data_IF_239829174136
#
_entry.id   IF_239829174136
#
_cell.length_a   1.000
_cell.length_b   1.000
_cell.length_c   1.000
_cell.angle_alpha   90.00
_cell.angle_beta   90.00
_cell.angle_gamma   90.00
#
_symmetry.space_group_name_H-M   'P 1'
#
loop_
_entity.id
_entity.type
_entity.pdbx_description
1 polymer ?
#
# COMPACT_ATOMS: atom_id res chain seq x y z
N UNK A 1 -44.32 29.34 -79.08
CA UNK A 1 -44.36 28.12 -78.20
C UNK A 1 -44.24 29.13 -77.08
N UNK A 2 -44.60 28.90 -75.65
CA UNK A 2 -44.50 29.17 -74.53
C UNK A 2 -43.42 29.15 -73.61
N UNK A 3 -42.74 30.70 -73.19
CA UNK A 3 -42.34 30.62 -72.37
C UNK A 3 -42.87 31.39 -71.22
N UNK A 4 -42.67 30.69 -69.60
CA UNK A 4 -43.11 30.97 -68.55
C UNK A 4 -42.40 31.76 -67.90
N UNK A 5 -42.33 33.32 -67.55
CA UNK A 5 -41.93 33.98 -66.58
C UNK A 5 -42.09 34.33 -65.29
N UNK A 6 -41.50 33.53 -64.30
CA UNK A 6 -41.74 33.46 -62.56
C UNK A 6 -41.00 34.68 -62.56
N UNK A 7 -42.01 35.43 -62.12
CA UNK A 7 -40.75 36.84 -61.27
C UNK A 7 -41.55 36.76 -59.87
N UNK A 8 -40.24 36.53 -59.17
CA UNK A 8 -39.81 35.87 -57.27
C UNK A 8 -39.82 37.50 -57.07
N UNK A 9 -40.99 38.26 -56.34
CA UNK A 9 -40.85 39.22 -55.93
C UNK A 9 -39.88 39.13 -54.07
N UNK A 10 -39.12 39.29 -54.20
CA UNK A 10 -38.73 39.06 -52.28
C UNK A 10 -38.97 40.66 -51.93
N UNK A 11 -39.97 40.31 -50.90
CA UNK A 11 -40.75 41.92 -50.25
C UNK A 11 -39.09 41.52 -48.71
N UNK A 12 -38.25 42.14 -48.82
CA UNK A 12 -37.45 42.24 -47.41
C UNK A 12 -38.23 43.21 -46.96
N UNK A 13 -39.13 42.38 -45.34
CA UNK A 13 -39.49 43.47 -44.38
C UNK A 13 -38.53 43.58 -43.42
N UNK A 14 -38.26 44.97 -43.32
CA UNK A 14 -37.26 45.38 -42.38
C UNK A 14 -38.18 45.49 -41.16
N UNK A 15 -38.32 45.10 -40.35
CA UNK A 15 -38.71 45.09 -38.78
C UNK A 15 -37.86 45.59 -38.11
N UNK A 16 -37.95 47.09 -38.08
CA UNK A 16 -37.33 48.01 -37.24
C UNK A 16 -37.94 47.59 -35.60
N UNK A 17 -37.33 46.74 -34.82
CA UNK A 17 -37.25 46.78 -33.59
C UNK A 17 -36.81 47.99 -32.82
N UNK A 18 -37.80 48.88 -32.52
CA UNK A 18 -37.15 49.74 -30.90
C UNK A 18 -36.90 49.02 -29.64
N UNK A 19 -35.64 48.09 -29.79
CA UNK A 19 -35.30 47.47 -29.03
C UNK A 19 -34.87 48.37 -27.51
N UNK A 20 -35.72 48.38 -26.67
CA UNK A 20 -35.22 48.92 -25.36
C UNK A 20 -33.70 48.86 -24.60
N UNK A 21 -32.72 50.05 -24.58
CA UNK A 21 -31.38 49.23 -23.86
C UNK A 21 -31.59 48.71 -23.25
N UNK A 22 -32.95 49.09 -21.88
CA UNK A 22 -33.16 47.72 -20.36
C UNK A 22 -33.44 46.52 -20.84
N UNK A 23 -33.69 46.12 -22.17
CA UNK A 23 -34.07 44.74 -22.80
C UNK A 23 -32.86 44.16 -22.89
N UNK A 24 -31.49 44.98 -23.37
CA UNK A 24 -30.56 44.47 -23.92
C UNK A 24 -30.01 43.97 -22.56
N UNK A 25 -29.80 45.01 -21.35
CA UNK A 25 -29.04 44.47 -20.25
C UNK A 25 -29.77 43.46 -19.05
N UNK A 26 -30.99 43.45 -19.24
CA UNK A 26 -31.86 41.76 -19.10
C UNK A 26 -31.36 40.74 -19.55
N UNK A 27 -31.26 41.06 -20.75
CA UNK A 27 -30.74 39.85 -21.41
C UNK A 27 -28.85 39.19 -21.52
N UNK A 28 -28.35 40.12 -21.16
CA UNK A 28 -26.41 40.16 -21.04
C UNK A 28 -26.69 39.66 -19.50
N UNK A 29 -27.52 40.74 -18.46
CA UNK A 29 -27.65 39.43 -17.43
C UNK A 29 -27.84 38.02 -17.24
N UNK A 30 -29.25 37.73 -17.87
CA UNK A 30 -29.65 36.54 -17.88
C UNK A 30 -28.18 35.65 -18.33
N UNK A 31 -27.76 36.05 -19.50
CA UNK A 31 -26.92 35.02 -20.42
C UNK A 31 -25.50 34.77 -18.87
N UNK A 32 -25.57 35.96 -18.17
CA UNK A 32 -24.26 36.10 -17.28
C UNK A 32 -24.25 34.68 -16.27
N UNK A 33 -26.31 34.96 -16.03
CA UNK A 33 -26.37 33.99 -15.13
C UNK A 33 -26.50 32.71 -15.48
N UNK A 34 -26.67 32.56 -17.23
CA UNK A 34 -26.42 30.98 -17.30
C UNK A 34 -25.03 30.28 -17.54
N UNK A 35 -24.35 31.45 -17.72
CA UNK A 35 -22.57 31.32 -17.43
C UNK A 35 -21.87 30.58 -16.04
N UNK A 36 -22.89 30.52 -14.33
CA UNK A 36 -23.14 30.31 -13.63
C UNK A 36 -23.17 29.01 -13.14
N UNK A 37 -24.50 28.52 -13.98
CA UNK A 37 -24.86 27.36 -13.76
C UNK A 37 -24.28 26.10 -14.53
N UNK A 38 -22.40 26.13 -14.92
CA UNK A 38 -22.11 25.02 -15.16
C UNK A 38 -22.25 23.86 -14.07
N UNK A 39 -22.98 22.90 -14.53
CA UNK A 39 -22.83 21.49 -13.60
C UNK A 39 -21.23 21.50 -13.02
N UNK A 40 -20.60 21.88 -11.92
CA UNK A 40 -18.85 21.34 -11.90
C UNK A 40 -19.68 19.89 -12.30
N UNK A 41 -18.97 19.36 -13.66
CA UNK A 41 -18.41 18.75 -13.84
C UNK A 41 -17.92 18.22 -12.76
N UNK A 42 -17.56 17.65 -11.26
CA UNK A 42 -16.79 17.23 -10.33
C UNK A 42 -15.65 16.00 -11.23
N UNK A 43 -14.58 16.61 -11.88
CA UNK A 43 -13.93 16.04 -12.43
C UNK A 43 -13.44 14.76 -11.60
N UNK A 44 -14.24 13.65 -11.39
CA UNK A 44 -13.44 12.48 -10.27
C UNK A 44 -11.90 13.00 -10.37
N UNK A 45 -11.87 13.44 -9.08
CA UNK A 45 -10.31 13.92 -8.51
C UNK A 45 -10.16 12.35 -8.48
N UNK A 46 -9.53 11.46 -9.04
CA UNK A 46 -8.58 10.69 -9.21
C UNK A 46 -7.97 10.29 -8.16
N UNK A 47 -8.93 9.61 -6.91
CA UNK A 47 -8.43 9.22 -5.99
C UNK A 47 -7.01 8.27 -5.98
N UNK A 48 -6.07 9.23 -5.04
CA UNK A 48 -4.49 8.97 -5.17
C UNK A 48 -4.75 7.20 -4.40
N UNK A 49 -3.78 6.37 -5.60
CA UNK A 49 -4.20 5.15 -5.56
C UNK A 49 -2.52 4.64 -5.86
N UNK A 50 -2.11 3.15 -5.17
CA UNK A 50 -0.64 3.05 -5.98
C UNK A 50 -0.71 1.73 -5.31
N UNK A 51 0.29 0.52 -6.34
CA UNK A 51 0.49 -0.51 -5.42
C UNK A 51 2.39 -0.56 -5.03
N UNK A 52 3.08 -0.90 -4.01
CA UNK A 52 3.91 -1.11 -4.12
C UNK A 52 4.87 -2.95 -3.35
N UNK A 53 5.28 -2.71 -4.39
CA UNK A 53 6.16 -4.40 -4.24
C UNK A 53 7.31 -4.53 -3.45
N UNK A 54 7.19 -5.41 -2.43
CA UNK A 54 7.83 -5.76 -1.38
C UNK A 54 8.72 -7.17 -1.39
N UNK A 55 10.10 -6.89 -1.38
CA UNK A 55 10.88 -8.50 -0.98
C UNK A 55 11.27 -8.39 0.03
N UNK A 56 10.75 -9.62 0.87
CA UNK A 56 10.68 -9.86 2.28
C UNK A 56 11.93 -10.77 2.23
N UNK A 57 13.13 -10.71 2.96
CA UNK A 57 14.24 -11.82 3.08
C UNK A 57 14.54 -12.17 4.75
N UNK A 58 14.25 -13.11 5.24
CA UNK A 58 14.62 -13.31 6.56
C UNK A 58 16.15 -14.00 6.58
N UNK A 59 17.45 -14.08 7.56
CA UNK A 59 18.13 -14.57 7.81
C UNK A 59 17.45 -15.96 8.66
N UNK A 60 18.01 -17.18 8.50
CA UNK A 60 18.29 -18.48 9.47
C UNK A 60 19.48 -18.17 10.22
N UNK A 61 19.25 -17.80 11.81
CA UNK A 61 19.58 -17.98 12.84
C UNK A 61 19.62 -19.26 13.12
N UNK A 62 21.06 -20.11 13.19
CA UNK A 62 20.66 -21.55 13.23
C UNK A 62 21.32 -22.27 14.85
N UNK A 63 21.42 -20.78 15.46
CA UNK A 63 22.06 -20.70 16.71
C UNK A 63 23.47 -22.20 16.99
N UNK A 64 23.43 -22.39 17.74
CA UNK A 64 24.60 -23.53 18.34
C UNK A 64 24.42 -24.55 17.31
N UNK A 65 23.71 -24.89 17.17
CA UNK A 65 23.43 -26.39 15.85
C UNK A 65 24.02 -25.88 14.78
N UNK A 66 24.12 -24.81 14.06
CA UNK A 66 24.75 -24.13 12.83
C UNK A 66 26.46 -24.08 13.10
N UNK A 67 27.12 -24.04 14.38
CA UNK A 67 27.90 -24.40 14.58
C UNK A 67 28.74 -25.41 13.98
N UNK A 68 28.00 -26.15 14.22
CA UNK A 68 28.38 -27.69 13.89
C UNK A 68 28.54 -28.27 12.83
N UNK A 69 27.79 -27.27 11.79
CA UNK A 69 27.50 -27.06 10.27
C UNK A 69 28.61 -27.07 9.47
N UNK A 70 29.25 -27.83 8.32
CA UNK A 70 29.72 -27.36 7.73
C UNK A 70 29.17 -26.32 6.48
N UNK A 71 30.04 -25.31 5.94
CA UNK A 71 29.26 -24.33 5.21
C UNK A 71 28.34 -25.07 3.80
N UNK A 72 28.36 -26.40 3.15
CA UNK A 72 28.24 -26.82 2.37
C UNK A 72 27.06 -26.99 2.95
N UNK A 73 26.75 -27.48 3.71
CA UNK A 73 25.33 -27.87 4.64
C UNK A 73 24.39 -27.06 4.70
N UNK A 74 25.55 -25.71 5.22
CA UNK A 74 24.61 -24.33 5.38
C UNK A 74 23.95 -24.15 4.42
N UNK A 75 24.57 -23.86 3.24
CA UNK A 75 24.14 -23.63 1.67
C UNK A 75 23.62 -24.49 1.15
N UNK A 76 23.28 -25.50 0.92
CA UNK A 76 21.82 -26.66 0.77
C UNK A 76 20.72 -26.05 1.51
N UNK A 77 20.55 -26.52 3.42
CA UNK A 77 19.73 -25.98 3.83
C UNK A 77 19.43 -24.56 3.39
N UNK A 78 19.83 -23.68 3.51
CA UNK A 78 19.51 -22.35 2.84
C UNK A 78 18.83 -22.22 1.18
N UNK A 79 19.45 -22.98 0.57
CA UNK A 79 18.36 -23.72 -0.91
C UNK A 79 17.54 -23.94 -0.79
N UNK A 80 17.31 -24.88 0.54
CA UNK A 80 16.14 -26.02 0.80
C UNK A 80 14.83 -25.14 0.89
N UNK A 81 15.48 -23.73 2.40
CA UNK A 81 14.36 -22.77 2.71
C UNK A 81 14.28 -21.73 1.83
N UNK A 82 14.75 -21.65 0.84
CA UNK A 82 14.62 -20.02 0.41
C UNK A 82 13.37 -19.56 0.08
N UNK A 83 12.59 -20.57 -0.23
CA UNK A 83 10.80 -20.06 -0.28
C UNK A 83 10.38 -19.44 0.83
N UNK A 84 10.79 -20.05 1.92
CA UNK A 84 10.13 -19.89 3.29
C UNK A 84 10.64 -18.32 3.82
N UNK A 85 12.45 -18.48 3.35
CA UNK A 85 13.25 -17.32 3.65
C UNK A 85 12.50 -15.56 2.70
N UNK A 86 12.62 -16.06 1.88
CA UNK A 86 12.76 -14.69 0.58
C UNK A 86 10.88 -14.84 0.29
N UNK A 87 10.19 -14.10 0.08
CA UNK A 87 8.59 -13.64 -0.11
C UNK A 87 8.61 -12.28 -0.48
N UNK A 88 7.59 -12.55 -1.51
CA UNK A 88 7.08 -11.04 -2.46
C UNK A 88 6.12 -10.69 -1.84
N UNK A 89 5.61 -9.63 -1.55
CA UNK A 89 4.37 -9.32 -1.15
C UNK A 89 3.95 -7.82 -1.49
N UNK A 90 2.39 -7.68 -1.75
CA UNK A 90 2.12 -6.45 -2.45
C UNK A 90 1.30 -5.55 -1.38
N UNK A 91 1.31 -4.35 -1.11
CA UNK A 91 0.97 -3.48 -1.06
C UNK A 91 -0.35 -2.53 -2.12
N UNK A 92 -1.18 -2.75 -2.02
CA UNK A 92 -2.21 -1.94 -2.78
C UNK A 92 -3.15 -0.97 -1.37
N UNK A 93 -3.11 0.35 -1.59
CA UNK A 93 -3.16 1.38 -1.07
C UNK A 93 -3.68 2.78 -1.62
N UNK A 94 -5.05 3.64 -0.97
CA UNK A 94 -5.44 5.04 -1.12
C UNK A 94 -4.79 5.27 -0.01
N UNK A 95 -5.64 6.38 -0.06
CA UNK A 95 -5.01 8.17 0.96
C UNK A 95 -5.13 7.41 2.70
N UNK A 96 -6.18 6.30 2.84
CA UNK A 96 -6.85 6.00 3.58
C UNK A 96 -6.97 4.57 3.89
N UNK A 97 -6.39 3.55 3.15
CA UNK A 97 -6.65 2.36 3.70
C UNK A 97 -5.52 1.53 2.43
N UNK A 98 -4.98 0.24 3.41
CA UNK A 98 -3.91 -0.75 2.37
C UNK A 98 -4.64 -1.98 2.47
N UNK A 99 -4.10 -2.73 1.60
CA UNK A 99 -4.24 -4.16 1.21
C UNK A 99 -2.93 -4.73 0.57
N UNK A 100 -2.53 -6.00 2.17
CA UNK A 100 -1.17 -5.96 2.03
C UNK A 100 -1.14 -7.70 1.69
N UNK A 101 -1.23 -8.48 0.88
CA UNK A 101 -0.73 -9.87 0.65
C UNK A 101 0.58 -10.18 -0.11
N UNK A 102 0.51 -11.30 0.20
CA UNK A 102 1.64 -12.17 -0.16
C UNK A 102 1.40 -12.33 -1.90
N UNK A 103 2.40 -12.24 -2.48
CA UNK A 103 1.97 -12.29 -4.34
C UNK A 103 2.30 -13.90 -4.57
N UNK A 104 1.39 -14.85 -5.08
CA UNK A 104 1.37 -16.40 -5.45
C UNK A 104 2.34 -15.98 -6.60
N UNK A 105 3.80 -16.62 -6.78
CA UNK A 105 4.32 -17.04 -7.62
C UNK A 105 3.95 -18.52 -7.93
N UNK A 106 4.33 -18.37 -9.66
CA UNK A 106 3.29 -19.84 -10.21
C UNK A 106 4.69 -21.14 -9.91
N UNK A 107 5.71 -20.57 -9.57
CA UNK A 107 6.66 -21.59 -9.50
C UNK A 107 6.79 -22.33 -8.18
N UNK A 108 6.15 -22.61 -7.35
CA UNK A 108 5.63 -23.25 -6.77
C UNK A 108 5.67 -24.84 -7.06
N UNK A 109 5.77 -25.59 -8.01
CA UNK A 109 5.55 -26.74 -8.41
C UNK A 109 6.62 -27.57 -7.93
N UNK A 110 7.49 -27.01 -7.27
CA UNK A 110 8.33 -27.72 -5.89
C UNK A 110 7.66 -28.55 -5.08
N UNK A 111 6.95 -29.57 -4.66
CA UNK A 111 5.97 -30.52 -4.23
C UNK A 111 7.13 -30.38 -2.45
N UNK A 112 7.85 -29.57 -2.16
CA UNK A 112 7.91 -28.89 -0.79
C UNK A 112 6.68 -28.48 -0.56
N UNK A 113 5.78 -29.09 0.33
CA UNK A 113 5.05 -28.74 1.41
C UNK A 113 5.42 -27.71 2.45
N UNK A 114 4.26 -26.47 1.79
CA UNK A 114 5.38 -25.38 2.71
C UNK A 114 5.22 -25.76 4.36
N UNK A 115 3.51 -26.39 4.50
CA UNK A 115 3.66 -27.09 5.74
C UNK A 115 4.34 -28.01 6.92
N UNK A 116 5.50 -27.96 6.97
CA UNK A 116 6.71 -28.38 7.40
C UNK A 116 6.96 -27.79 8.60
N UNK A 117 6.13 -28.02 9.76
CA UNK A 117 6.47 -27.01 11.07
C UNK A 117 5.68 -25.23 11.24
N UNK A 118 5.01 -25.39 10.22
CA UNK A 118 3.88 -24.31 10.45
C UNK A 118 2.51 -24.34 10.85
N UNK A 119 2.69 -24.60 12.22
CA UNK A 119 0.92 -24.73 12.35
C UNK A 119 -0.56 -23.14 11.89
N UNK A 120 0.90 -21.85 11.95
CA UNK A 120 0.13 -21.04 11.69
C UNK A 120 1.08 -20.29 10.44
N UNK A 121 -0.11 -19.67 10.05
CA UNK A 121 0.10 -18.81 8.86
C UNK A 121 -0.74 -17.39 8.77
N UNK A 122 -0.24 -16.50 8.77
CA UNK A 122 -0.69 -14.92 7.97
C UNK A 122 -1.19 -14.98 6.64
N UNK A 123 -2.85 -14.33 6.56
CA UNK A 123 -3.20 -14.14 4.89
C UNK A 123 -2.83 -13.07 5.14
N UNK A 124 -3.77 -12.14 3.82
CA UNK A 124 -3.77 -10.93 3.64
C UNK A 124 -4.51 -10.29 4.83
N UNK A 125 -3.78 -8.69 5.51
CA UNK A 125 -4.20 -7.87 5.83
C UNK A 125 -4.75 -6.45 5.40
N UNK A 126 -5.70 -5.91 5.76
CA UNK A 126 -6.35 -4.91 5.22
C UNK A 126 -5.90 -4.06 6.66
N UNK A 127 -6.20 -3.02 6.38
CA UNK A 127 -5.63 -1.49 7.56
C UNK A 127 -6.38 -0.50 6.82
N UNK A 128 -7.02 0.36 7.93
CA UNK A 128 -7.73 1.68 7.48
C UNK A 128 -7.43 2.38 8.21
N UNK A 129 -6.41 3.49 8.23
CA UNK A 129 -5.60 4.24 8.98
C UNK A 129 -6.53 5.36 9.46
N UNK A 130 -7.88 5.66 9.15
CA UNK A 130 -8.99 6.62 9.31
C UNK A 130 -9.66 6.29 10.40
N UNK A 131 -9.94 5.07 10.51
CA UNK A 131 -10.59 4.27 11.48
C UNK A 131 -10.21 3.57 12.14
N UNK A 132 -8.86 3.25 12.33
CA UNK A 132 -7.80 2.95 13.70
C UNK A 132 -8.48 1.03 13.08
N UNK A 133 -8.55 0.38 11.89
CA UNK A 133 -9.00 -0.59 11.74
C UNK A 133 -7.96 -1.45 11.14
N UNK A 134 -7.73 -3.00 12.51
CA UNK A 134 -7.23 -3.75 11.11
C UNK A 134 -7.89 -5.04 11.15
N UNK A 135 -7.99 -5.68 9.82
CA UNK A 135 -8.44 -6.79 9.26
C UNK A 135 -7.43 -7.76 8.79
N UNK A 136 -7.36 -8.74 9.41
CA UNK A 136 -6.47 -10.07 9.29
C UNK A 136 -7.26 -11.28 9.27
N UNK A 137 -6.50 -12.07 7.47
CA UNK A 137 -7.08 -13.66 7.76
C UNK A 137 -5.40 -14.12 8.51
N UNK A 138 -5.97 -15.16 8.97
CA UNK A 138 -4.69 -16.01 9.84
C UNK A 138 -5.31 -17.29 9.24
N UNK A 139 -4.79 -18.01 9.09
CA UNK A 139 -4.93 -19.73 9.23
C UNK A 139 -4.17 -20.51 10.62
N UNK A 140 -4.51 -21.43 11.40
CA UNK A 140 -4.34 -22.29 12.27
C UNK A 140 -4.82 -23.62 12.40
N UNK A 141 -3.64 -24.43 11.92
CA UNK A 141 -4.16 -25.80 11.60
C UNK A 141 -5.14 -26.13 10.54
N UNK A 142 -4.91 -25.50 9.33
CA UNK A 142 -5.97 -25.53 8.52
C UNK A 142 -7.14 -24.80 8.71
N UNK A 143 -7.75 -24.28 9.54
CA UNK A 143 -9.03 -23.47 9.89
C UNK A 143 -8.30 -22.04 9.72
N UNK A 144 -9.01 -21.60 9.20
CA UNK A 144 -9.04 -19.43 8.56
C UNK A 144 -9.83 -19.31 9.49
N UNK A 145 -9.44 -18.04 9.74
CA UNK A 145 -10.21 -16.70 11.06
C UNK A 145 -9.76 -15.47 10.29
N UNK A 146 -11.01 -14.33 10.38
CA UNK A 146 -11.04 -13.49 10.50
C UNK A 146 -11.00 -12.55 11.47
N UNK A 147 -9.06 -11.99 11.80
CA UNK A 147 -9.43 -11.28 12.87
C UNK A 147 -9.38 -9.52 12.62
N UNK A 148 -10.42 -9.45 13.91
CA UNK A 148 -10.87 -7.95 13.60
C UNK A 148 -10.12 -7.14 14.98
N UNK A 149 -9.27 -5.96 14.55
CA UNK A 149 -8.71 -4.95 15.69
C UNK A 149 -8.28 -4.08 15.32
N UNK A 150 -7.37 -2.98 16.44
CA UNK A 150 -7.28 -2.18 15.89
C UNK A 150 -5.98 -2.11 15.81
N UNK A 151 -5.14 -1.01 14.92
CA UNK A 151 -3.99 -0.93 14.54
C UNK A 151 -2.54 -0.82 15.60
N UNK A 152 -1.65 -1.44 14.79
CA UNK A 152 -0.16 -1.63 16.45
C UNK A 152 0.24 -0.04 16.55
N UNK A 153 -0.06 0.27 17.46
CA UNK A 153 0.89 2.08 17.83
C UNK A 153 2.02 1.24 17.68
N UNK A 154 2.94 2.01 16.87
CA UNK A 154 4.39 2.38 16.68
C UNK A 154 4.88 3.77 17.52
N UNK A 155 5.64 3.94 18.29
CA UNK A 155 6.27 5.11 18.96
C UNK A 155 7.58 5.14 17.82
N UNK A 156 7.37 5.95 16.52
CA UNK A 156 8.68 6.37 16.03
C UNK A 156 9.61 6.90 16.40
N UNK A 157 10.73 6.71 16.41
CA UNK A 157 11.48 7.99 16.76
C UNK A 157 12.57 8.41 15.44
N UNK A 158 12.19 9.56 14.81
CA UNK A 158 12.81 10.05 13.90
C UNK A 158 14.21 10.57 13.66
N UNK A 159 15.15 9.72 12.83
CA UNK A 159 16.73 9.60 12.73
C UNK A 159 16.85 10.81 11.68
N UNK A 160 18.24 11.48 11.48
CA UNK A 160 18.53 12.52 11.06
C UNK A 160 19.23 11.87 9.62
N UNK A 161 19.23 10.12 9.42
CA UNK A 161 20.03 10.05 8.16
C UNK A 161 19.19 9.19 7.06
N UNK A 162 19.50 9.65 6.17
CA UNK A 162 19.18 9.73 5.12
C UNK A 162 19.63 9.04 3.81
N UNK A 163 18.98 7.87 2.94
CA UNK A 163 19.27 7.26 1.51
C UNK A 163 18.54 7.17 1.00
N UNK A 164 18.98 6.46 -1.00
CA UNK A 164 18.42 6.17 -1.64
C UNK A 164 17.66 5.10 -1.55
N UNK A 165 16.67 4.87 -1.98
CA UNK A 165 15.63 3.56 -2.11
C UNK A 165 15.41 3.92 -3.49
N UNK A 166 16.23 3.15 -4.50
CA UNK A 166 15.87 3.32 -6.33
C UNK A 166 16.09 4.64 -6.71
N UNK A 167 14.33 5.65 -6.86
CA UNK A 167 14.98 7.30 -7.08
C UNK A 167 14.10 7.75 -5.90
N UNK A 168 13.63 7.54 -4.68
CA UNK A 168 13.48 7.81 -3.72
C UNK A 168 14.04 8.50 -2.15
N UNK A 169 14.17 9.85 -2.33
CA UNK A 169 14.92 9.91 -0.83
C UNK A 169 14.03 9.44 0.26
N UNK A 170 14.75 8.10 1.04
CA UNK A 170 14.16 7.82 2.57
C UNK A 170 14.97 8.26 3.76
N UNK A 171 14.32 9.06 4.87
CA UNK A 171 14.51 9.13 5.85
C UNK A 171 14.59 8.10 7.19
N UNK A 172 15.49 7.48 8.09
CA UNK A 172 15.44 6.60 8.83
C UNK A 172 14.35 6.98 9.84
N UNK A 173 14.15 5.84 10.68
CA UNK A 173 12.66 6.36 11.61
C UNK A 173 13.19 4.59 12.27
N UNK A 174 13.21 4.36 13.85
CA UNK A 174 13.88 3.97 14.81
C UNK A 174 12.33 3.42 15.68
N UNK A 175 11.57 2.38 15.88
CA UNK A 175 10.99 1.95 16.66
C UNK A 175 11.39 0.71 18.10
N UNK A 176 11.03 0.57 18.92
CA UNK A 176 11.05 -0.22 20.00
C UNK A 176 9.32 -1.23 20.40
N UNK A 177 9.27 -2.41 19.36
CA UNK A 177 7.79 -2.85 20.22
C UNK A 177 7.79 -4.43 20.95
N UNK A 178 7.32 -4.85 21.45
CA UNK A 178 7.04 -6.02 22.56
C UNK A 178 7.33 -7.11 21.22
N UNK A 179 8.54 -8.25 21.22
CA UNK A 179 8.35 -9.20 20.28
C UNK A 179 6.90 -10.17 20.25
N UNK A 180 6.51 -10.33 21.29
CA UNK A 180 5.02 -10.92 20.86
C UNK A 180 4.01 -10.36 20.01
N UNK A 181 3.95 -8.93 19.68
CA UNK A 181 2.91 -8.22 18.82
C UNK A 181 3.71 -7.89 17.70
N UNK A 182 5.06 -8.58 17.35
CA UNK A 182 5.42 -8.80 15.91
C UNK A 182 4.90 -9.91 15.11
N UNK A 183 4.23 -10.23 14.26
CA UNK A 183 3.24 -11.08 13.64
C UNK A 183 4.36 -11.62 12.55
N UNK A 184 5.64 -11.07 11.90
CA UNK A 184 6.50 -11.55 10.97
C UNK A 184 7.78 -11.94 11.52
N UNK A 185 7.47 -11.83 12.94
CA UNK A 185 8.93 -12.30 13.62
C UNK A 185 9.20 -13.78 13.81
N UNK A 186 9.85 -14.09 13.15
CA UNK A 186 9.98 -15.74 13.63
C UNK A 186 9.82 -16.35 14.71
N UNK A 187 8.77 -17.23 14.67
CA UNK A 187 8.28 -18.11 15.48
C UNK A 187 9.97 -19.11 15.79
N UNK A 188 10.89 -19.13 16.52
CA UNK A 188 11.77 -19.53 16.80
C UNK A 188 11.49 -20.00 17.71
N UNK A 189 11.18 -21.83 17.62
CA UNK A 189 11.32 -22.75 19.05
C UNK A 189 12.11 -21.97 19.88
N UNK A 190 13.17 -21.37 19.74
CA UNK A 190 14.11 -20.89 20.88
C UNK A 190 13.26 -19.59 22.23
N UNK A 191 12.25 -18.97 21.62
CA UNK A 191 11.87 -18.09 21.68
C UNK A 191 11.14 -17.94 22.85
N UNK A 192 10.13 -19.14 22.89
CA UNK A 192 9.62 -20.39 23.79
C UNK A 192 10.13 -20.50 25.10
N UNK A 193 11.16 -21.20 24.96
CA UNK A 193 12.40 -21.44 25.59
C UNK A 193 13.12 -20.59 26.60
N UNK A 194 12.90 -19.58 26.12
CA UNK A 194 13.33 -18.24 26.64
C UNK A 194 12.82 -16.80 26.85
N UNK A 195 11.38 -17.37 27.60
CA UNK A 195 10.47 -16.51 28.48
C UNK A 195 11.42 -16.61 30.12
N UNK A 196 12.38 -15.55 30.16
CA UNK A 196 13.11 -15.19 31.06
C UNK A 196 12.37 -15.23 32.66
N UNK A 197 12.12 -15.86 33.32
CA UNK A 197 11.57 -16.29 34.10
C UNK A 197 10.73 -14.91 35.72
N UNK A 198 11.85 -14.02 34.98
CA UNK A 198 12.17 -12.52 35.85
C UNK A 198 10.96 -11.66 35.14
N UNK A 199 9.85 -11.92 34.09
CA UNK A 199 8.42 -11.73 33.84
C UNK A 199 9.09 -10.03 32.75
N UNK A 200 10.34 -9.93 32.12
CA UNK A 200 10.80 -8.91 31.34
C UNK A 200 9.82 -9.30 30.17
N UNK A 201 9.51 -7.96 29.33
CA UNK A 201 9.02 -8.56 27.95
C UNK A 201 10.04 -8.17 27.10
N UNK A 202 10.53 -9.24 25.93
CA UNK A 202 11.32 -8.65 25.17
C UNK A 202 11.14 -8.12 23.96
N UNK A 203 11.92 -7.18 23.21
CA UNK A 203 11.18 -6.06 22.83
C UNK A 203 12.44 -6.17 21.34
N UNK A 204 12.01 -6.19 20.17
CA UNK A 204 12.05 -6.52 19.16
C UNK A 204 12.59 -5.06 18.48
N UNK A 205 14.13 -4.35 18.29
CA UNK A 205 14.14 -2.97 17.64
C UNK A 205 13.88 -3.17 15.80
N UNK A 206 13.31 -2.17 15.46
CA UNK A 206 12.72 -2.09 14.58
C UNK A 206 13.20 -0.70 13.55
N UNK A 207 13.84 -1.15 12.58
CA UNK A 207 14.33 0.02 11.32
C UNK A 207 13.88 0.43 10.60
N UNK A 208 12.82 1.35 9.74
CA UNK A 208 12.16 1.84 9.30
C UNK A 208 12.78 3.15 8.19
N UNK A 209 12.28 2.96 6.72
CA UNK A 209 13.05 4.17 6.14
C UNK A 209 11.52 4.80 5.00
N UNK A 210 11.53 5.42 5.00
CA UNK A 210 10.73 6.11 4.75
C UNK A 210 10.56 7.26 3.52
N UNK A 211 10.08 7.68 2.49
CA UNK A 211 9.94 8.67 1.60
C UNK A 211 8.68 9.84 1.76
N UNK A 212 9.46 10.86 2.09
CA UNK A 212 8.25 12.23 1.98
C UNK A 212 7.98 12.08 0.48
N UNK A 213 8.29 11.53 -0.68
CA UNK A 213 7.68 12.37 -1.87
C UNK A 213 6.46 10.95 -1.99
N UNK A 214 6.18 10.37 -1.26
CA UNK A 214 4.47 9.71 -0.85
C UNK A 214 4.02 10.13 -0.14
N UNK A 215 4.05 11.19 0.35
CA UNK A 215 3.30 11.57 1.66
C UNK A 215 1.67 10.39 2.42
N UNK A 216 2.26 9.26 2.20
CA UNK A 216 0.79 8.26 2.68
C UNK A 216 1.84 7.56 4.38
N UNK A 217 0.82 7.16 5.16
CA UNK A 217 1.53 6.75 6.34
C UNK A 217 1.10 4.90 6.08
N UNK A 218 1.42 5.04 5.46
CA UNK A 218 1.38 3.02 4.95
C UNK A 218 2.68 2.62 4.97
N UNK A 219 2.70 1.51 4.79
CA UNK A 219 4.14 0.82 5.03
C UNK A 219 3.81 -0.68 5.00
N UNK A 220 4.74 -1.88 4.63
CA UNK A 220 4.02 -3.18 4.90
C UNK A 220 4.27 -3.95 5.82
N UNK A 221 2.89 -5.16 6.50
CA UNK A 221 2.41 -5.54 7.14
C UNK A 221 2.29 -4.84 8.48
N UNK A 222 1.99 -4.79 9.23
CA UNK A 222 1.89 -4.13 10.71
C UNK A 222 2.46 -2.70 10.63
N UNK A 223 3.47 -2.09 10.03
CA UNK A 223 4.32 -1.09 10.29
C UNK A 223 2.99 -0.04 9.12
N UNK A 224 3.07 1.55 10.18
CA UNK A 224 2.67 2.06 9.39
C UNK A 224 2.99 3.42 10.59
N UNK A 225 2.56 4.39 10.06
CA UNK A 225 2.14 5.84 10.75
C UNK A 225 3.10 6.89 10.77
N UNK A 226 4.37 6.34 9.84
CA UNK A 226 5.59 7.32 9.48
C UNK A 226 4.74 8.38 8.93
N UNK A 227 5.04 9.27 8.12
CA UNK A 227 4.55 10.89 7.30
C UNK A 227 4.85 10.07 5.91
N UNK A 228 5.27 9.30 5.80
CA UNK A 228 5.45 8.89 4.12
C UNK A 228 5.73 7.17 3.84
N UNK A 229 5.39 7.20 2.90
CA UNK A 229 5.44 5.60 2.39
C UNK A 229 6.45 4.67 2.79
N UNK A 230 6.76 3.72 4.11
CA UNK A 230 7.39 2.91 4.22
C UNK A 230 8.00 1.92 2.94
N UNK A 231 9.57 2.46 2.52
CA UNK A 231 10.02 1.58 1.42
C UNK A 231 10.82 0.52 1.95
N UNK A 232 11.29 0.74 3.40
CA UNK A 232 12.54 -0.27 3.98
C UNK A 232 12.15 -0.24 5.36
N UNK A 233 11.87 -2.00 5.95
CA UNK A 233 12.14 -2.24 7.47
C UNK A 233 12.57 -3.31 7.23
N UNK A 234 13.07 -3.30 9.03
CA UNK A 234 14.33 -4.44 9.39
C UNK A 234 13.22 -4.47 10.86
N UNK A 235 13.31 -5.52 11.11
CA UNK A 235 12.75 -6.06 12.49
C UNK A 235 13.53 -7.23 12.78
N UNK A 236 13.99 -7.89 13.35
CA UNK A 236 14.88 -8.94 14.47
C UNK A 236 15.63 -9.47 12.71
N UNK A 237 15.26 -10.61 12.63
CA UNK A 237 16.08 -11.41 11.34
C UNK A 237 15.40 -11.09 9.94
N UNK A 238 14.65 -9.97 9.67
CA UNK A 238 13.43 -10.00 9.25
C UNK A 238 13.79 -8.30 8.44
N UNK A 239 13.69 -8.50 6.78
CA UNK A 239 14.24 -7.39 6.32
C UNK A 239 12.98 -7.35 4.76
N UNK A 240 11.77 -5.90 4.97
CA UNK A 240 11.50 -6.04 3.76
C UNK A 240 11.32 -4.84 3.09
N UNK A 241 12.12 -5.17 1.45
CA UNK A 241 12.70 -4.02 0.70
C UNK A 241 11.64 -4.16 -0.24
N UNK A 242 11.12 -2.58 -0.54
CA UNK A 242 10.50 -1.91 -1.82
C UNK A 242 11.12 -2.20 -2.62
N UNK A 243 11.01 -2.95 -3.71
CA UNK A 243 11.80 -3.49 -5.30
C UNK A 243 10.74 -2.37 -6.22
N UNK A 244 9.49 -2.23 -6.30
CA UNK A 244 8.75 -1.62 -7.82
C UNK A 244 7.07 -0.46 -6.69
N UNK A 245 7.02 0.70 -7.14
CA UNK A 245 5.79 1.31 -7.00
C UNK A 245 5.46 1.96 -8.46
N UNK A 246 4.35 1.76 -8.29
CA UNK A 246 3.16 2.19 -9.25
C UNK A 246 2.20 2.70 -8.75
N UNK A 247 2.21 4.07 -9.29
CA UNK A 247 1.31 5.36 -8.55
C UNK A 247 -0.04 5.30 -9.54
N UNK A 248 -1.06 5.24 -9.21
CA UNK A 248 -2.08 5.27 -10.32
C UNK A 248 -2.44 4.50 -11.42
N UNK A 249 -2.59 3.00 -10.67
CA UNK A 249 -2.50 1.98 -12.01
C UNK A 249 -3.69 2.66 -12.95
N UNK A 250 -3.88 1.94 -13.72
CA UNK A 250 -4.96 2.05 -14.60
C UNK A 250 -6.13 1.24 -13.86
N UNK A 251 -5.95 0.07 -13.01
CA UNK A 251 -6.59 -0.91 -12.78
C UNK A 251 -7.45 0.04 -11.33
N UNK A 252 -8.11 -0.11 -10.65
CA UNK A 252 -8.88 0.08 -9.58
C UNK A 252 -7.57 -1.16 -8.18
N UNK A 253 -7.14 -0.16 -7.47
CA UNK A 253 -6.53 -1.06 -6.40
C UNK A 253 -7.24 -1.71 -5.36
#
# INVERSE_FOLDING_TARGET
MFGICVYSLNKTIFIKTKVNMKSYITILVSLLLISFNNPNETADAQEFQGKAYYFSQSKMDLGNWGARMSEAQKKQMKSRLKNRLEKTFVLSFTKEESYFKEEETVDAYSGATDSWGSNFSRGPQYKNIKENRLVQEQEFYGKKFLVKDKLQEIDWKMGSESKLIGQYMCFKATASIPSSDLSWYNFSWADISTQTDDGSVAMTQIEAWYTLQIPLRHGPAEYWGLPGLILEVSAGNTTMLCSKIVLNPSEKV
#
